data_IF_712097576105
#
_entry.id   IF_712097576105
#
_cell.length_a   1.000
_cell.length_b   1.000
_cell.length_c   1.000
_cell.angle_alpha   90.00
_cell.angle_beta   90.00
_cell.angle_gamma   90.00
#
_symmetry.space_group_name_H-M   'P 1'
#
loop_
_entity.id
_entity.type
_entity.pdbx_description
1 polymer ?
#
# COMPACT_ATOMS: atom_id res chain seq x y z
N UNK A 1 0.93 -8.44 7.29
CA UNK A 1 1.04 -7.35 8.43
C UNK A 1 -0.76 -6.73 8.36
N UNK A 2 -1.31 -7.32 9.16
CA UNK A 2 -3.19 -6.88 8.98
C UNK A 2 -2.90 -6.68 10.89
N UNK A 3 -4.00 -5.70 11.15
CA UNK A 3 -4.72 -5.29 12.48
C UNK A 3 -5.36 -6.41 13.25
N UNK A 4 -5.95 -7.07 12.18
CA UNK A 4 -6.89 -8.30 12.61
C UNK A 4 -6.11 -9.22 12.70
N UNK A 5 -6.14 -10.69 13.77
CA UNK A 5 -5.29 -11.73 13.85
C UNK A 5 -6.05 -12.53 12.21
N UNK A 6 -5.26 -13.41 11.73
CA UNK A 6 -4.75 -13.91 10.18
C UNK A 6 -4.35 -15.08 10.36
N UNK A 7 -5.07 -16.37 10.02
CA UNK A 7 -4.40 -17.58 9.93
C UNK A 7 -3.39 -17.76 8.92
N UNK A 8 -2.22 -17.91 9.19
CA UNK A 8 -1.28 -18.36 7.90
C UNK A 8 -1.16 -19.29 7.15
N UNK A 9 -1.49 -19.07 6.03
CA UNK A 9 -2.07 -20.16 4.70
C UNK A 9 -0.91 -20.46 4.41
N UNK A 10 0.56 -20.31 4.75
CA UNK A 10 1.29 -21.62 4.51
C UNK A 10 2.77 -21.25 5.38
N UNK A 11 3.96 -22.54 5.31
CA UNK A 11 4.93 -22.01 6.53
C UNK A 11 5.70 -21.03 5.79
N UNK A 12 6.10 -20.76 4.41
CA UNK A 12 7.23 -19.57 3.77
C UNK A 12 6.44 -17.94 4.20
N UNK A 13 5.29 -17.84 5.03
CA UNK A 13 4.35 -16.56 5.02
C UNK A 13 4.94 -16.16 6.90
N UNK A 14 5.10 -15.46 6.45
CA UNK A 14 6.00 -14.35 8.46
C UNK A 14 4.50 -13.85 8.45
N UNK A 15 3.39 -13.55 10.15
CA UNK A 15 2.58 -12.67 10.01
C UNK A 15 2.90 -11.95 11.19
N UNK A 16 2.68 -10.79 10.86
CA UNK A 16 2.83 -9.90 12.24
C UNK A 16 1.26 -9.25 12.54
N UNK A 17 0.79 -9.52 13.63
CA UNK A 17 -0.69 -8.37 13.91
C UNK A 17 -0.60 -7.57 14.58
N UNK A 18 -0.61 -6.02 13.59
CA UNK A 18 0.57 -4.82 13.66
C UNK A 18 -0.74 -3.90 13.27
N UNK A 19 -1.23 -2.96 13.73
CA UNK A 19 -1.66 -1.25 13.10
C UNK A 19 -0.57 -1.06 12.42
N UNK A 20 -0.58 -0.62 11.09
CA UNK A 20 0.59 -0.30 10.10
C UNK A 20 0.59 1.64 10.27
N UNK A 21 -0.11 1.66 10.71
CA UNK A 21 -0.46 3.31 11.09
C UNK A 21 0.12 3.88 12.97
N UNK A 22 0.56 2.54 13.39
CA UNK A 22 1.07 2.57 14.61
C UNK A 22 2.44 3.55 14.43
N UNK A 23 2.93 4.07 16.02
CA UNK A 23 3.95 4.70 15.84
C UNK A 23 4.85 3.85 16.01
N UNK A 24 6.32 3.61 15.04
CA UNK A 24 7.10 3.02 15.07
C UNK A 24 7.05 1.62 14.30
N UNK A 25 5.68 1.58 13.53
CA UNK A 25 5.07 -0.13 13.19
C UNK A 25 6.21 -0.20 11.97
N UNK A 26 6.24 0.84 11.02
CA UNK A 26 7.43 0.81 10.21
C UNK A 26 8.62 0.22 10.42
N UNK A 27 9.42 0.56 11.46
CA UNK A 27 10.57 0.67 12.30
C UNK A 27 10.60 -1.19 12.77
N UNK A 28 9.59 -1.19 13.17
CA UNK A 28 8.97 -2.81 13.46
C UNK A 28 9.24 -3.81 12.52
N UNK A 29 8.58 -3.59 11.28
CA UNK A 29 8.27 -4.66 9.93
C UNK A 29 9.99 -4.27 9.15
N UNK A 30 10.58 -3.23 9.23
CA UNK A 30 11.71 -3.00 8.57
C UNK A 30 12.97 -3.58 9.17
N UNK A 31 12.97 -3.57 10.80
CA UNK A 31 13.79 -4.77 11.47
C UNK A 31 13.36 -6.35 11.49
N UNK A 32 12.06 -6.84 10.99
CA UNK A 32 11.83 -7.83 10.75
C UNK A 32 12.49 -8.56 9.59
N UNK A 33 12.52 -7.60 8.36
CA UNK A 33 13.26 -8.07 6.68
C UNK A 33 14.86 -7.87 6.92
N UNK A 34 15.18 -9.62 6.50
CA UNK A 34 16.91 -9.06 6.77
C UNK A 34 16.93 -8.66 5.28
N UNK A 35 16.89 -7.93 4.60
CA UNK A 35 17.26 -7.19 3.18
C UNK A 35 16.34 -6.86 2.65
N UNK A 36 16.76 -5.45 1.44
CA UNK A 36 15.36 -4.52 0.84
C UNK A 36 14.37 -5.50 0.45
N UNK A 37 13.19 -5.30 0.41
CA UNK A 37 12.17 -5.73 -0.50
C UNK A 37 12.01 -5.50 -1.91
N UNK A 38 11.64 -6.69 -2.88
CA UNK A 38 11.07 -6.61 -4.28
C UNK A 38 10.10 -6.19 -4.41
N UNK A 39 8.63 -5.94 -3.34
CA UNK A 39 7.74 -5.60 -3.41
C UNK A 39 6.96 -5.13 -2.73
N UNK A 40 6.55 -3.58 -2.55
CA UNK A 40 5.31 -3.50 -1.41
C UNK A 40 3.84 -3.74 -1.68
N UNK A 41 3.23 -4.34 -0.92
CA UNK A 41 1.53 -4.17 -1.51
C UNK A 41 0.91 -4.20 -0.53
N UNK A 42 0.22 -2.95 -0.69
CA UNK A 42 -0.99 -2.71 0.53
C UNK A 42 -2.69 -2.61 -0.15
N UNK A 43 -2.88 -3.80 0.64
CA UNK A 43 -4.87 -3.55 0.28
C UNK A 43 -5.34 -3.13 1.41
N UNK A 44 -4.93 -2.28 1.69
CA UNK A 44 -5.05 -1.11 3.32
C UNK A 44 -6.56 -0.69 3.13
N UNK A 45 -7.37 -0.63 3.65
CA UNK A 45 -8.82 0.34 3.99
C UNK A 45 -9.05 0.41 5.08
N UNK A 46 -9.68 1.92 5.16
CA UNK A 46 -9.78 2.48 6.62
C UNK A 46 -11.80 1.70 6.76
N UNK A 47 -11.86 1.54 8.18
CA UNK A 47 -13.40 1.26 8.35
C UNK A 47 -14.23 2.38 7.98
N UNK A 48 -15.18 1.78 7.20
CA UNK A 48 -15.85 2.81 6.45
C UNK A 48 -16.80 3.49 7.28
N UNK A 49 -16.99 4.45 7.27
CA UNK A 49 -17.97 5.46 7.97
C UNK A 49 -19.37 5.56 7.55
N UNK A 50 -19.58 4.91 6.02
CA UNK A 50 -20.79 5.81 5.12
C UNK A 50 -20.42 7.01 4.66
N UNK A 51 -19.51 7.74 5.01
CA UNK A 51 -19.14 9.21 4.47
C UNK A 51 -18.24 8.96 3.50
N UNK A 52 -18.55 8.93 2.05
CA UNK A 52 -17.44 8.65 1.27
C UNK A 52 -15.99 9.68 1.08
N UNK A 53 -16.80 10.90 1.33
CA UNK A 53 -15.40 11.75 1.44
C UNK A 53 -14.51 11.50 2.40
N UNK A 54 -14.87 11.15 3.92
CA UNK A 54 -14.26 10.92 4.69
C UNK A 54 -13.76 9.28 4.60
N UNK A 55 -14.32 7.99 4.01
CA UNK A 55 -13.47 7.20 3.91
C UNK A 55 -12.71 7.46 2.92
N UNK A 56 -12.63 8.30 1.60
CA UNK A 56 -11.49 8.42 0.57
C UNK A 56 -10.21 8.90 1.46
N UNK A 57 -10.44 10.02 2.01
CA UNK A 57 -9.36 10.76 2.98
C UNK A 57 -8.50 9.69 3.80
N UNK A 58 -8.90 8.98 4.36
CA UNK A 58 -8.69 7.84 5.54
C UNK A 58 -7.67 7.14 4.80
N UNK A 59 -8.62 6.08 3.28
CA UNK A 59 -7.96 5.32 2.17
C UNK A 59 -6.30 5.68 1.87
N UNK A 60 -6.83 7.20 1.27
CA UNK A 60 -5.48 8.02 1.07
C UNK A 60 -4.36 7.82 1.58
N UNK A 61 -4.97 7.89 2.98
CA UNK A 61 -3.55 8.30 3.96
C UNK A 61 -2.84 7.03 4.35
N UNK A 62 -3.32 6.19 4.49
CA UNK A 62 -3.14 3.88 4.36
C UNK A 62 -1.97 4.00 2.96
N UNK A 63 -2.41 4.31 2.00
CA UNK A 63 -1.93 4.69 0.52
C UNK A 63 -0.84 5.22 0.86
N UNK A 64 -0.55 6.75 0.94
CA UNK A 64 0.95 7.21 1.50
C UNK A 64 1.48 6.79 2.84
N UNK A 65 1.11 6.54 3.49
CA UNK A 65 1.83 5.87 3.98
C UNK A 65 2.92 4.93 4.02
N UNK A 66 1.92 3.36 3.45
CA UNK A 66 2.67 2.43 2.57
C UNK A 66 3.60 2.59 1.52
N UNK A 67 3.66 4.02 0.59
CA UNK A 67 4.25 4.48 -0.11
C UNK A 67 5.60 5.11 0.14
N UNK A 68 5.05 5.71 1.35
CA UNK A 68 6.58 6.24 2.28
C UNK A 68 7.57 4.97 2.49
N UNK A 69 6.73 3.98 3.56
CA UNK A 69 7.05 2.64 3.92
C UNK A 69 8.54 2.09 2.36
N UNK A 70 7.59 1.92 1.49
CA UNK A 70 7.76 1.47 0.20
C UNK A 70 9.34 1.99 -0.41
N UNK A 71 9.11 3.53 -0.62
CA UNK A 71 10.58 4.46 -0.64
C UNK A 71 11.73 4.01 0.30
N UNK A 72 11.80 3.86 1.49
CA UNK A 72 12.55 3.31 2.15
C UNK A 72 13.26 1.98 2.36
N UNK A 73 12.15 0.90 1.72
CA UNK A 73 12.37 -0.46 2.03
C UNK A 73 13.00 -0.92 0.82
N UNK A 74 12.57 -0.14 0.09
CA UNK A 74 12.30 -1.51 -1.74
C UNK A 74 13.82 -1.41 -2.15
N UNK A 75 13.89 -2.28 -2.98
CA UNK A 75 15.06 -2.23 -3.83
C UNK A 75 15.20 -1.53 -5.25
N UNK A 76 16.27 -1.23 -5.88
CA UNK A 76 16.31 -0.36 -6.83
C UNK A 76 15.67 -1.56 -7.79
N UNK A 77 14.69 -1.35 -9.22
CA UNK A 77 13.87 -1.74 -9.81
C UNK A 77 12.92 -2.54 -9.31
N UNK A 78 12.43 -2.32 -7.72
CA UNK A 78 11.05 -2.71 -7.19
C UNK A 78 10.09 -2.27 -7.54
N UNK A 79 8.90 -2.91 -6.88
CA UNK A 79 7.46 -1.98 -7.44
C UNK A 79 6.72 -2.36 -5.93
N UNK A 80 5.77 -0.80 -6.26
CA UNK A 80 4.60 -0.77 -5.08
C UNK A 80 3.29 -0.95 -6.09
N UNK A 81 2.49 -1.34 -5.13
CA UNK A 81 0.81 -1.52 -5.68
C UNK A 81 0.28 -1.12 -4.42
N UNK A 82 -1.30 0.31 -4.34
CA UNK A 82 -1.85 -0.12 -3.04
C UNK A 82 -3.45 0.46 -3.61
N UNK A 83 -3.75 0.10 -2.85
CA UNK A 83 -5.40 -0.10 -2.69
C UNK A 83 -5.76 1.57 -2.76
N UNK A 84 -6.56 2.53 -3.72
CA UNK A 84 -7.16 3.54 -3.95
C UNK A 84 -8.40 3.54 -4.03
N UNK A 85 -9.32 4.44 -4.02
CA UNK A 85 -10.78 4.61 -4.33
C UNK A 85 -11.25 5.30 -5.33
N UNK A 86 -11.94 5.03 -6.42
CA UNK A 86 -12.96 6.20 -7.20
C UNK A 86 -13.32 7.44 -7.05
N UNK A 87 -12.36 8.30 -7.39
CA UNK A 87 -11.55 9.55 -7.20
C UNK A 87 -10.04 10.00 -7.26
N UNK A 88 -9.35 9.08 -6.91
CA UNK A 88 -7.83 8.62 -7.43
C UNK A 88 -7.01 8.81 -6.30
N UNK A 89 -5.80 8.68 -6.53
CA UNK A 89 -5.13 9.24 -5.56
C UNK A 89 -4.94 10.61 -5.20
N UNK A 90 -4.04 11.12 -4.14
CA UNK A 90 -3.82 12.03 -4.45
C UNK A 90 -2.76 12.55 -4.69
N UNK A 91 -3.11 14.30 -5.13
CA UNK A 91 -1.61 14.74 -6.17
C UNK A 91 -0.25 14.72 -5.34
N UNK A 92 -0.47 14.46 -4.53
CA UNK A 92 0.98 14.24 -3.71
C UNK A 92 1.22 12.81 -4.10
N UNK A 93 0.25 11.81 -3.29
CA UNK A 93 0.97 11.08 -3.32
C UNK A 93 1.14 10.40 -5.24
N UNK A 94 0.45 10.73 -5.94
CA UNK A 94 1.24 10.71 -7.53
C UNK A 94 2.73 11.31 -8.00
N UNK A 95 2.68 12.57 -7.54
CA UNK A 95 3.88 13.16 -7.43
C UNK A 95 5.00 12.29 -6.96
N UNK A 96 4.82 12.11 -5.33
CA UNK A 96 5.47 10.83 -4.94
C UNK A 96 5.81 9.92 -5.81
N UNK A 97 4.86 9.23 -6.07
CA UNK A 97 5.58 7.78 -6.95
C UNK A 97 6.19 8.40 -8.35
N UNK A 98 5.37 9.35 -9.15
CA UNK A 98 6.08 9.32 -10.55
C UNK A 98 7.64 9.76 -10.20
N UNK A 99 7.92 10.99 -9.01
CA UNK A 99 9.23 10.98 -9.04
C UNK A 99 10.03 9.60 -8.74
N UNK A 100 9.25 8.96 -7.82
CA UNK A 100 10.16 7.63 -6.92
C UNK A 100 10.61 6.52 -8.01
N UNK A 101 9.32 6.29 -9.46
CA UNK A 101 9.44 4.83 -9.55
C UNK A 101 9.66 5.36 -11.72
N UNK A 102 10.17 4.68 -12.57
CA UNK A 102 10.05 4.47 -13.69
C UNK A 102 8.63 4.80 -14.68
N UNK A 103 7.91 4.18 -14.05
CA UNK A 103 6.41 4.29 -14.27
C UNK A 103 5.33 4.12 -13.48
N UNK A 104 4.46 4.94 -13.40
CA UNK A 104 3.15 4.47 -12.17
C UNK A 104 2.10 4.72 -13.35
N UNK A 105 0.66 3.64 -12.98
CA UNK A 105 -0.54 3.26 -13.45
C UNK A 105 -1.43 3.41 -12.53
N UNK A 106 -2.46 3.68 -13.25
CA UNK A 106 -4.20 3.11 -12.27
C UNK A 106 -4.44 1.70 -12.98
N UNK A 107 -4.57 0.53 -12.28
CA UNK A 107 -5.24 -0.63 -12.68
C UNK A 107 -6.41 -0.90 -11.88
N UNK A 108 -7.31 -1.21 -12.13
CA UNK A 108 -8.42 -1.97 -12.15
C UNK A 108 -8.52 -3.54 -12.37
N UNK A 109 -8.63 -4.73 -11.14
CA UNK A 109 -8.09 -5.93 -11.18
C UNK A 109 -9.50 -6.31 -12.23
N UNK A 110 -9.16 -7.35 -13.09
CA UNK A 110 -10.53 -7.94 -13.51
C UNK A 110 -11.45 -8.58 -12.50
N UNK A 111 -11.67 -9.24 -11.45
CA UNK A 111 -12.22 -9.89 -10.56
C UNK A 111 -12.44 -8.45 -9.45
N UNK A 112 -12.31 -7.24 -9.84
CA UNK A 112 -13.61 -6.23 -9.09
C UNK A 112 -14.59 -6.53 -9.50
N UNK A 113 -15.85 -6.67 -8.75
CA UNK A 113 -17.55 -6.43 -9.11
C UNK A 113 -17.32 -5.07 -9.63
N UNK A 114 -18.24 -4.60 -10.91
CA UNK A 114 -18.39 -3.60 -11.74
C UNK A 114 -18.85 -2.55 -10.79
N UNK A 115 -19.52 -2.56 -9.67
CA UNK A 115 -20.11 -1.46 -9.14
C UNK A 115 -18.83 -1.30 -8.39
N UNK A 116 -17.90 -1.99 -8.05
CA UNK A 116 -17.33 -1.75 -7.07
C UNK A 116 -15.54 -0.26 -7.29
N UNK A 117 -15.92 0.47 -6.53
CA UNK A 117 -15.00 1.77 -6.86
C UNK A 117 -13.42 1.64 -6.45
N UNK A 118 -13.22 0.35 -6.29
CA UNK A 118 -12.14 -0.15 -5.97
C UNK A 118 -10.89 0.05 -7.04
N UNK A 119 -9.67 0.96 -7.07
CA UNK A 119 -8.41 0.95 -8.24
C UNK A 119 -7.13 0.31 -7.49
N UNK A 120 -6.17 0.21 -8.03
CA UNK A 120 -4.60 0.26 -7.18
C UNK A 120 -4.26 1.16 -8.11
N UNK A 121 -3.07 1.79 -7.46
CA UNK A 121 -2.03 2.86 -8.01
C UNK A 121 -0.87 1.78 -8.13
N UNK A 122 -0.12 1.97 -8.97
CA UNK A 122 1.09 0.56 -9.42
C UNK A 122 2.11 1.43 -9.87
N UNK A 123 3.09 1.19 -8.51
CA UNK A 123 4.81 2.43 -9.17
C UNK A 123 5.89 1.16 -9.95
N UNK A 124 6.19 0.90 -10.54
CA UNK A 124 6.90 0.21 -11.15
C UNK A 124 8.62 0.96 -11.36
N UNK A 125 9.53 -0.11 -11.22
CA UNK A 125 11.19 0.05 -10.93
C UNK A 125 11.20 1.48 -10.03
N UNK A 126 11.29 0.83 -9.20
CA UNK A 126 12.11 2.05 -8.00
C UNK A 126 13.19 2.40 -8.45
N UNK A 127 13.65 3.79 -8.20
CA UNK A 127 14.65 4.46 -8.70
C UNK A 127 15.59 5.39 -7.68
N UNK A 128 14.98 5.10 -6.71
CA UNK A 128 15.22 5.57 -5.39
C UNK A 128 15.07 6.90 -4.58
#
# INVERSE_FOLDING_TARGET
IDILEMPIPDANADFMQLDFLDEGAPAIIAAHLDSKIDVVLSDMAAAATGHRQTDHIRTIALAEAAAYFACDTLVMGGSFCAKVFQGGSSKDLLMLLKDRFASVHHFKPKSSRKESVELYVVGRGFKG
#
